data_IF_866227330396
#
_entry.id   IF_866227330396
#
_cell.length_a   1.000
_cell.length_b   1.000
_cell.length_c   1.000
_cell.angle_alpha   90.00
_cell.angle_beta   90.00
_cell.angle_gamma   90.00
#
_symmetry.space_group_name_H-M   'P 1'
#
loop_
_entity.id
_entity.type
_entity.pdbx_description
1 polymer ?
#
# COMPACT_ATOMS: atom_id res chain seq x y z
N UNK A 1 8.22 -12.80 38.29
CA UNK A 1 9.23 -12.25 39.61
C UNK A 1 8.68 -11.88 40.49
N UNK A 2 9.23 -12.36 41.78
CA UNK A 2 9.09 -11.77 43.36
C UNK A 2 9.21 -10.12 43.84
N UNK A 3 8.59 -9.59 44.28
CA UNK A 3 9.16 -8.36 44.62
C UNK A 3 10.28 -7.83 44.75
N UNK A 4 11.29 -8.72 45.50
CA UNK A 4 13.03 -8.76 45.27
C UNK A 4 13.40 -9.04 44.29
N UNK A 5 13.26 -9.09 43.03
CA UNK A 5 13.55 -9.40 41.39
C UNK A 5 13.76 -10.75 41.24
N UNK A 6 13.38 -11.55 41.93
CA UNK A 6 13.81 -13.66 41.91
C UNK A 6 12.69 -13.93 41.23
N UNK A 7 13.44 -14.80 39.89
CA UNK A 7 12.56 -15.52 38.60
C UNK A 7 11.35 -16.28 39.72
N UNK A 8 10.02 -16.43 39.40
CA UNK A 8 8.92 -17.35 39.37
C UNK A 8 8.57 -18.21 38.54
N UNK A 9 8.44 -17.79 37.00
CA UNK A 9 8.50 -18.40 36.01
C UNK A 9 9.22 -17.33 34.69
N UNK A 10 10.35 -18.20 34.01
CA UNK A 10 10.14 -17.21 32.56
C UNK A 10 10.58 -18.59 31.58
N UNK A 11 10.29 -18.04 30.36
CA UNK A 11 10.18 -18.96 29.35
C UNK A 11 11.71 -18.50 28.60
N UNK A 12 12.17 -18.93 27.83
CA UNK A 12 13.61 -19.18 27.21
C UNK A 12 14.01 -17.63 26.03
N UNK A 13 12.93 -17.70 25.49
CA UNK A 13 12.70 -16.35 25.06
C UNK A 13 12.62 -14.88 25.44
N UNK A 14 12.52 -14.64 26.60
CA UNK A 14 12.48 -13.55 27.45
C UNK A 14 14.19 -13.53 27.46
N UNK A 15 14.66 -14.37 27.56
CA UNK A 15 16.20 -13.69 27.62
C UNK A 15 16.86 -13.78 26.72
N UNK A 16 16.39 -14.18 25.53
CA UNK A 16 16.42 -14.02 23.84
C UNK A 16 16.29 -12.65 23.81
N UNK A 17 15.11 -12.79 23.79
CA UNK A 17 14.50 -11.19 23.40
C UNK A 17 15.31 -10.16 24.43
N UNK A 18 15.65 -10.49 25.51
CA UNK A 18 16.57 -9.37 26.31
C UNK A 18 18.07 -9.32 26.04
N UNK A 19 18.44 -10.26 25.14
CA UNK A 19 19.96 -10.37 24.62
C UNK A 19 19.91 -9.25 23.38
N UNK A 20 18.55 -9.59 22.51
CA UNK A 20 18.39 -8.53 21.27
C UNK A 20 18.28 -7.04 21.45
N UNK A 21 17.64 -6.66 22.60
CA UNK A 21 17.72 -5.14 23.18
C UNK A 21 18.44 -4.50 24.05
N UNK A 22 19.04 -5.54 24.34
CA UNK A 22 20.32 -5.12 25.25
C UNK A 22 21.76 -5.52 24.69
N UNK A 23 22.30 -4.47 24.86
CA UNK A 23 24.04 -4.52 24.52
C UNK A 23 24.83 -5.88 25.31
N UNK A 24 23.87 -6.06 26.47
CA UNK A 24 24.81 -6.97 27.34
C UNK A 24 24.29 -8.15 27.16
N UNK A 25 25.33 -9.19 27.68
CA UNK A 25 25.11 -10.27 27.21
C UNK A 25 24.70 -11.14 28.32
N UNK A 26 23.11 -11.42 28.23
CA UNK A 26 22.40 -11.75 29.33
C UNK A 26 22.02 -13.37 29.25
N UNK A 27 22.01 -14.07 30.58
CA UNK A 27 22.19 -15.80 30.48
C UNK A 27 21.05 -15.87 31.36
N UNK A 28 20.55 -15.37 32.69
CA UNK A 28 19.25 -15.57 33.20
C UNK A 28 18.13 -14.72 32.83
N UNK A 29 17.42 -14.74 33.27
CA UNK A 29 16.10 -13.54 33.79
C UNK A 29 16.31 -13.13 34.41
N UNK A 30 17.01 -13.11 35.40
CA UNK A 30 17.31 -12.65 36.81
C UNK A 30 18.01 -10.76 36.47
N UNK A 31 19.17 -11.31 35.45
CA UNK A 31 20.13 -9.93 34.66
C UNK A 31 19.27 -9.62 33.64
N UNK A 32 18.15 -10.54 32.82
CA UNK A 32 17.54 -9.43 32.21
C UNK A 32 16.71 -7.99 32.71
N UNK A 33 16.36 -8.21 33.90
CA UNK A 33 15.22 -7.10 34.49
C UNK A 33 16.81 -5.78 34.92
N UNK A 34 17.54 -6.23 34.99
CA UNK A 34 18.72 -5.00 35.60
C UNK A 34 19.03 -4.05 34.03
N UNK A 35 18.83 -4.52 32.50
CA UNK A 35 19.60 -3.96 31.72
C UNK A 35 18.73 -2.34 31.68
N UNK A 36 19.38 -1.60 30.84
CA UNK A 36 19.11 -0.27 30.49
C UNK A 36 17.75 0.23 30.13
N UNK A 37 17.66 -0.38 28.94
CA UNK A 37 16.55 -0.31 28.65
C UNK A 37 14.86 -0.60 29.39
N UNK A 38 15.18 -1.30 30.70
CA UNK A 38 14.21 -1.24 31.93
C UNK A 38 13.93 -0.58 32.53
N UNK A 39 15.10 0.27 32.25
CA UNK A 39 14.96 1.75 33.66
C UNK A 39 13.41 2.18 34.19
N UNK A 40 12.80 2.30 32.90
CA UNK A 40 11.52 2.59 32.89
C UNK A 40 10.40 2.10 33.57
N UNK A 41 10.90 0.77 33.75
CA UNK A 41 9.84 -0.54 34.47
C UNK A 41 10.72 -0.59 35.52
N UNK A 42 11.71 -0.43 36.15
CA UNK A 42 12.49 -0.61 37.21
C UNK A 42 11.94 1.41 38.34
N UNK A 43 12.13 2.11 37.51
CA UNK A 43 10.80 3.36 38.32
C UNK A 43 9.39 2.70 38.51
N UNK A 44 9.36 1.97 38.04
CA UNK A 44 8.04 1.97 38.06
C UNK A 44 7.50 1.20 38.80
N UNK A 45 8.37 -0.23 39.14
CA UNK A 45 8.05 -0.87 40.28
C UNK A 45 8.67 -0.32 41.57
N UNK A 46 10.01 0.35 41.56
CA UNK A 46 10.53 1.35 42.81
C UNK A 46 9.00 2.24 43.37
N UNK A 47 8.42 2.99 42.53
CA UNK A 47 7.49 3.66 43.08
C UNK A 47 6.37 3.07 43.29
N UNK A 48 5.60 1.84 43.23
CA UNK A 48 4.90 1.44 43.46
C UNK A 48 4.87 -0.18 44.25
N UNK A 49 5.88 -1.05 44.54
CA UNK A 49 5.95 -1.95 45.64
C UNK A 49 5.79 -1.43 47.07
N UNK A 50 6.83 -0.06 47.19
CA UNK A 50 6.93 0.28 48.66
C UNK A 50 5.64 1.10 49.41
N UNK A 51 4.64 1.11 48.31
CA UNK A 51 3.55 1.96 48.39
C UNK A 51 2.15 1.14 49.48
N UNK A 52 2.51 1.38 50.43
CA UNK A 52 1.33 0.60 51.46
C UNK A 52 -0.09 1.06 51.03
N UNK A 53 -0.49 2.91 50.69
CA UNK A 53 -1.56 2.97 50.23
C UNK A 53 -2.19 2.73 49.15
N UNK A 54 -1.38 1.57 48.36
CA UNK A 54 -2.11 1.47 47.13
C UNK A 54 -3.40 0.59 47.27
N UNK A 55 -4.24 1.25 46.62
CA UNK A 55 -5.70 0.72 46.40
C UNK A 55 -5.17 -0.32 45.55
N UNK A 56 -5.81 -1.57 46.25
CA UNK A 56 -6.02 -2.81 45.87
C UNK A 56 -6.02 -3.20 44.08
N UNK A 57 -5.07 -2.43 43.79
CA UNK A 57 -5.34 -2.51 41.75
C UNK A 57 -4.04 -3.42 41.06
N UNK A 58 -4.37 -3.99 40.17
CA UNK A 58 -2.97 -4.64 39.28
C UNK A 58 -3.04 -3.26 38.46
N UNK A 59 -1.75 -2.71 38.54
CA UNK A 59 -0.86 -1.68 37.56
C UNK A 59 -0.29 -2.14 36.34
N UNK A 60 -0.47 -1.40 35.56
CA UNK A 60 0.69 -1.81 34.53
C UNK A 60 1.54 -0.54 33.69
N UNK A 61 2.87 -0.57 33.10
CA UNK A 61 3.78 0.03 32.52
C UNK A 61 4.08 -0.74 31.32
N UNK A 62 4.49 0.03 30.43
CA UNK A 62 4.91 -0.07 29.12
C UNK A 62 5.68 0.54 28.79
N UNK A 63 6.83 0.09 27.82
CA UNK A 63 7.94 1.05 27.54
C UNK A 63 8.24 0.27 25.84
N UNK A 64 8.35 1.31 24.90
CA UNK A 64 8.53 1.12 23.46
C UNK A 64 10.43 0.93 23.45
N UNK A 65 11.34 -0.03 23.04
CA UNK A 65 12.77 -0.19 22.43
C UNK A 65 12.93 -0.16 21.44
N UNK A 66 14.08 0.62 20.58
CA UNK A 66 13.99 0.72 18.83
C UNK A 66 15.28 -0.15 19.20
N UNK A 67 15.21 -1.15 18.86
CA UNK A 67 16.94 -1.67 18.52
C UNK A 67 17.44 -2.32 16.94
N UNK A 68 18.29 -1.97 16.44
CA UNK A 68 18.56 -2.77 15.56
C UNK A 68 17.46 -2.72 14.38
N UNK A 69 16.96 -1.87 14.03
CA UNK A 69 15.55 -1.82 13.44
C UNK A 69 14.45 -2.67 13.35
N UNK A 70 14.55 -3.11 14.60
CA UNK A 70 13.08 -4.37 15.34
C UNK A 70 12.71 -2.84 16.29
N UNK A 71 11.28 -3.37 16.60
CA UNK A 71 10.68 -2.52 17.98
C UNK A 71 9.94 -3.73 18.97
N UNK A 72 10.56 -3.44 20.03
CA UNK A 72 10.31 -4.74 21.19
C UNK A 72 9.01 -3.51 21.81
N UNK A 73 7.83 -3.74 22.47
CA UNK A 73 7.13 -3.25 23.43
C UNK A 73 7.02 -4.27 24.87
N UNK A 74 7.76 -3.78 25.55
CA UNK A 74 7.64 -4.51 27.06
C UNK A 74 6.97 -3.90 27.86
N UNK A 75 6.05 -4.88 28.27
CA UNK A 75 4.99 -4.79 29.21
C UNK A 75 5.53 -5.08 30.26
N UNK A 76 5.08 -4.32 32.06
CA UNK A 76 5.37 -4.87 33.11
C UNK A 76 3.91 -5.20 34.10
N UNK A 77 3.45 -5.87 34.63
CA UNK A 77 2.34 -5.82 34.94
C UNK A 77 2.80 -6.16 36.58
N UNK A 78 2.15 -5.36 37.49
CA UNK A 78 2.40 -5.39 38.70
C UNK A 78 1.34 -5.57 39.64
N UNK A 79 1.22 -6.94 40.43
CA UNK A 79 0.31 -7.72 40.78
C UNK A 79 -0.38 -7.49 42.41
N UNK A 80 -1.58 -7.75 43.09
CA UNK A 80 -1.46 -7.08 44.06
C UNK A 80 -0.79 -7.30 45.48
N UNK A 81 -0.15 -9.29 45.05
CA UNK A 81 0.62 -9.40 45.93
C UNK A 81 2.12 -9.17 45.87
N UNK A 82 2.33 -8.08 45.06
CA UNK A 82 3.50 -7.01 45.00
C UNK A 82 4.09 -7.64 44.11
N UNK A 83 4.24 -9.17 43.55
CA UNK A 83 4.55 -10.30 42.35
C UNK A 83 4.70 -8.66 41.05
N UNK A 84 5.68 -9.62 40.26
CA UNK A 84 5.28 -8.86 38.73
C UNK A 84 5.96 -9.82 37.69
N UNK A 85 5.43 -9.24 36.26
CA UNK A 85 5.17 -9.67 34.91
C UNK A 85 5.75 -8.83 34.52
N UNK A 86 6.96 -9.25 33.67
CA UNK A 86 7.52 -8.61 32.41
C UNK A 86 7.11 -9.30 31.19
N UNK A 87 6.82 -8.76 29.99
CA UNK A 87 6.42 -9.33 28.68
C UNK A 87 7.87 -8.69 27.92
N UNK A 88 8.21 -9.28 26.84
CA UNK A 88 9.18 -8.04 25.62
C UNK A 88 8.28 -9.25 24.12
N UNK A 89 7.71 -8.47 23.66
CA UNK A 89 6.89 -8.56 22.11
C UNK A 89 7.82 -8.21 21.30
N UNK A 90 8.28 -8.43 20.69
CA UNK A 90 8.35 -7.94 18.99
C UNK A 90 7.43 -7.36 17.93
N UNK A 91 7.00 -6.31 18.01
CA UNK A 91 5.91 -5.73 17.42
C UNK A 91 6.30 -5.62 16.07
N UNK A 92 7.73 -5.22 15.27
CA UNK A 92 8.38 -4.63 14.28
C UNK A 92 7.52 -4.72 12.98
N UNK A 93 6.58 -5.64 12.60
CA UNK A 93 5.19 -5.85 11.68
C UNK A 93 3.92 -4.98 12.13
N UNK A 94 3.33 -4.93 13.51
CA UNK A 94 2.57 -4.16 13.83
C UNK A 94 2.77 -2.76 13.65
N UNK A 95 3.90 -2.49 14.28
CA UNK A 95 4.57 -0.84 13.64
C UNK A 95 4.80 -0.58 12.42
N UNK A 96 4.89 -1.31 11.69
CA UNK A 96 5.06 -1.21 10.33
C UNK A 96 3.40 -1.28 9.39
N UNK A 97 2.96 -1.98 9.84
CA UNK A 97 1.68 -2.09 9.03
C UNK A 97 1.20 -0.62 9.99
N UNK A 98 0.60 -0.35 11.06
CA UNK A 98 0.29 1.20 11.74
C UNK A 98 1.15 2.22 10.92
N UNK A 99 2.37 2.42 10.76
CA UNK A 99 2.80 3.38 9.81
C UNK A 99 2.39 3.47 8.48
N UNK A 100 2.26 2.69 7.71
CA UNK A 100 1.86 2.32 6.63
C UNK A 100 0.05 2.88 6.23
N UNK A 101 -0.76 2.25 7.36
CA UNK A 101 -2.09 2.94 7.34
C UNK A 101 -2.23 4.05 7.98
N UNK A 102 -1.19 4.93 8.63
CA UNK A 102 -0.91 6.15 8.78
C UNK A 102 -0.43 7.02 7.74
N UNK A 103 0.22 6.18 6.81
CA UNK A 103 0.63 7.55 6.01
C UNK A 103 -0.20 7.39 4.75
N UNK A 104 -0.89 6.01 4.87
CA UNK A 104 -1.82 5.65 3.82
C UNK A 104 -2.87 6.89 4.08
N UNK A 105 -3.58 7.16 5.31
CA UNK A 105 -4.52 8.18 5.86
C UNK A 105 -4.31 9.35 5.52
N UNK A 106 -3.12 9.82 5.57
CA UNK A 106 -2.67 11.15 5.52
C UNK A 106 -2.39 11.41 3.70
N UNK A 107 -2.13 10.57 3.01
CA UNK A 107 -1.85 10.61 1.33
C UNK A 107 -2.88 10.75 0.79
N UNK A 108 -4.51 10.43 1.22
CA UNK A 108 -5.44 10.25 0.67
C UNK A 108 -6.28 11.56 1.21
N UNK A 109 -6.09 11.85 2.55
CA UNK A 109 -6.43 13.30 2.79
C UNK A 109 -5.57 14.84 1.99
N UNK A 110 -4.60 14.36 1.66
CA UNK A 110 -3.83 15.42 0.94
C UNK A 110 -4.00 15.24 -0.69
N UNK A 111 -4.45 14.12 -1.22
CA UNK A 111 -4.98 13.83 -2.73
C UNK A 111 -6.33 14.23 -3.14
N UNK A 112 -7.21 14.01 -1.93
CA UNK A 112 -8.19 14.49 -1.64
C UNK A 112 -8.17 15.76 -1.60
N UNK A 113 -8.12 16.56 -1.13
CA UNK A 113 -7.54 18.11 -0.41
C UNK A 113 -7.52 18.67 -2.10
N UNK A 114 -6.10 18.97 -2.19
CA UNK A 114 -6.21 19.55 -3.80
C UNK A 114 -7.12 19.55 -4.81
N UNK A 115 -7.68 18.47 -5.60
CA UNK A 115 -9.12 18.95 -6.63
C UNK A 115 -10.07 19.66 -5.48
N UNK A 116 -10.57 18.94 -4.31
CA UNK A 116 -11.52 20.05 -3.70
C UNK A 116 -11.37 21.32 -3.34
N UNK A 117 -10.33 21.50 -3.40
CA UNK A 117 -9.91 22.87 -3.12
C UNK A 117 -9.61 23.92 -4.39
N UNK A 118 -8.78 22.89 -5.64
CA UNK A 118 -9.57 23.47 -6.84
C UNK A 118 -10.93 24.07 -7.80
N UNK A 119 -11.68 22.71 -7.21
CA UNK A 119 -12.96 23.05 -7.64
C UNK A 119 -13.47 24.30 -6.85
N UNK A 120 -13.39 24.37 -5.77
CA UNK A 120 -14.06 25.76 -4.73
C UNK A 120 -13.05 27.31 -5.49
N UNK A 121 -12.21 27.01 -5.40
CA UNK A 121 -10.82 28.08 -6.28
C UNK A 121 -12.04 28.43 -7.41
N UNK A 122 -12.50 27.96 -8.55
CA UNK A 122 -12.41 27.91 -10.05
C UNK A 122 -14.55 28.35 -9.63
N UNK A 123 -15.27 27.75 -8.79
CA UNK A 123 -16.30 28.30 -8.84
C UNK A 123 -16.65 29.39 -7.98
N UNK A 124 -15.61 29.92 -6.92
CA UNK A 124 -15.77 31.24 -6.44
C UNK A 124 -15.30 32.07 -7.27
N UNK A 125 -14.18 31.92 -8.37
CA UNK A 125 -13.99 33.16 -9.07
C UNK A 125 -15.47 33.22 -10.21
N UNK A 126 -16.07 32.46 -10.79
CA UNK A 126 -17.58 32.50 -11.40
C UNK A 126 -18.31 33.05 -10.64
N UNK A 127 -18.44 32.64 -9.12
CA UNK A 127 -20.11 33.72 -8.56
C UNK A 127 -19.10 34.67 -8.13
N UNK A 128 -18.41 35.41 -8.03
CA UNK A 128 -17.78 36.57 -7.58
C UNK A 128 -17.63 37.43 -8.67
N UNK A 129 -17.76 36.77 -9.97
CA UNK A 129 -17.68 37.78 -11.10
C UNK A 129 -18.64 37.22 -11.87
N UNK A 130 -19.89 38.24 -11.76
CA UNK A 130 -21.35 37.83 -12.69
C UNK A 130 -21.07 38.27 -14.13
N UNK A 131 -19.85 39.21 -14.35
CA UNK A 131 -19.73 39.60 -16.12
C UNK A 131 -18.60 38.60 -16.20
N UNK A 132 -17.92 38.05 -16.17
CA UNK A 132 -16.98 36.66 -16.62
C UNK A 132 -17.49 36.52 -17.90
N UNK A 133 -16.67 36.60 -19.08
CA UNK A 133 -16.90 36.38 -20.41
C UNK A 133 -17.08 34.84 -20.09
N UNK A 134 -18.18 34.43 -20.95
CA UNK A 134 -18.50 33.22 -21.34
C UNK A 134 -17.35 31.99 -21.62
N UNK A 135 -16.25 32.32 -22.66
CA UNK A 135 -15.71 31.21 -23.10
C UNK A 135 -14.65 31.20 -21.78
N UNK A 136 -14.06 32.08 -20.93
CA UNK A 136 -14.37 32.36 -19.37
C UNK A 136 -14.71 31.01 -18.07
N UNK A 137 -16.35 31.09 -17.82
CA UNK A 137 -17.21 30.79 -17.90
C UNK A 137 -17.00 29.20 -17.47
N UNK A 138 -17.01 29.10 -18.99
CA UNK A 138 -17.28 27.64 -20.13
C UNK A 138 -15.88 27.35 -19.30
N UNK A 139 -14.36 27.60 -20.01
CA UNK A 139 -12.93 26.96 -19.03
C UNK A 139 -13.24 26.64 -17.33
N UNK A 140 -13.70 27.48 -16.47
CA UNK A 140 -13.37 27.03 -15.31
C UNK A 140 -14.37 25.66 -15.06
N UNK A 141 -15.69 25.72 -15.66
CA UNK A 141 -16.84 24.51 -15.81
C UNK A 141 -15.84 23.40 -15.78
N UNK A 142 -15.56 23.43 -16.70
CA UNK A 142 -14.35 22.09 -17.45
C UNK A 142 -13.36 21.81 -16.60
N UNK A 143 -12.92 22.90 -15.83
CA UNK A 143 -12.16 22.46 -15.31
C UNK A 143 -12.60 22.27 -13.57
N UNK A 144 -13.53 22.12 -13.20
CA UNK A 144 -14.27 21.42 -12.06
C UNK A 144 -14.66 20.10 -12.43
N UNK A 145 -15.48 20.11 -13.73
CA UNK A 145 -15.70 18.88 -14.17
C UNK A 145 -14.42 17.83 -14.25
N UNK A 146 -13.48 18.22 -15.08
CA UNK A 146 -11.81 17.88 -14.93
C UNK A 146 -11.63 17.03 -13.29
N UNK A 147 -11.50 17.89 -12.13
CA UNK A 147 -11.30 17.68 -10.87
C UNK A 147 -12.41 16.43 -10.32
N UNK A 148 -13.77 16.55 -10.46
CA UNK A 148 -14.60 15.89 -10.17
C UNK A 148 -14.53 14.48 -10.54
N UNK A 149 -14.04 14.39 -11.99
CA UNK A 149 -14.14 13.10 -12.53
C UNK A 149 -12.56 12.45 -11.98
N UNK A 150 -11.73 13.49 -11.97
CA UNK A 150 -10.40 12.68 -11.10
C UNK A 150 -10.52 12.29 -9.48
N UNK A 151 -11.79 12.87 -8.98
CA UNK A 151 -12.33 12.80 -7.40
C UNK A 151 -12.50 11.32 -7.39
N UNK A 152 -13.39 11.16 -8.00
CA UNK A 152 -14.77 9.82 -8.14
C UNK A 152 -13.40 8.74 -8.80
N UNK A 153 -12.37 8.88 -9.72
CA UNK A 153 -11.07 8.27 -9.71
C UNK A 153 -10.72 7.52 -8.55
N UNK A 154 -10.07 8.79 -7.85
CA UNK A 154 -9.34 8.32 -6.45
C UNK A 154 -10.00 7.45 -5.89
N UNK A 155 -11.75 7.82 -5.50
CA UNK A 155 -12.66 7.19 -4.16
C UNK A 155 -12.73 5.71 -4.75
N UNK A 156 -12.66 5.49 -6.01
CA UNK A 156 -12.54 4.40 -6.74
C UNK A 156 -11.03 3.37 -6.47
N UNK A 157 -10.29 4.26 -6.49
CA UNK A 157 -9.20 3.28 -6.29
C UNK A 157 -8.94 2.87 -4.52
N UNK A 158 -9.19 4.33 -3.90
CA UNK A 158 -9.13 3.73 -2.82
C UNK A 158 -10.41 2.70 -1.81
N UNK A 159 -11.31 2.55 -2.57
CA UNK A 159 -12.09 1.37 -2.40
C UNK A 159 -12.48 0.23 -2.24
N UNK A 160 -11.18 0.32 -3.85
CA UNK A 160 -10.84 -1.04 -4.22
C UNK A 160 -9.45 -2.06 -3.43
N UNK A 161 -8.82 -0.94 -2.94
CA UNK A 161 -7.43 -0.71 -1.98
C UNK A 161 -7.97 -1.29 -0.72
N UNK A 162 -9.08 -0.85 -0.44
CA UNK A 162 -9.53 -1.22 1.06
C UNK A 162 -10.66 -2.49 1.11
N UNK A 163 -11.13 -2.89 0.32
CA UNK A 163 -11.70 -4.21 -0.51
C UNK A 163 -10.86 -5.46 -0.42
N UNK A 164 -9.51 -4.97 -0.58
CA UNK A 164 -8.21 -5.95 -0.60
C UNK A 164 -7.54 -5.99 0.48
N UNK A 165 -7.64 -5.08 1.42
CA UNK A 165 -7.07 -5.32 2.44
C UNK A 165 -7.72 -5.95 3.87
N UNK A 166 -8.84 -5.95 3.70
CA UNK A 166 -10.00 -5.81 4.64
C UNK A 166 -10.96 -7.30 4.54
N UNK A 167 -10.98 -8.11 2.92
CA UNK A 167 -12.80 -8.87 2.90
C UNK A 167 -11.84 -9.50 1.75
N UNK A 168 -10.95 -10.39 1.60
CA UNK A 168 -10.41 -11.30 0.42
C UNK A 168 -11.36 -12.15 0.59
N UNK A 169 -12.04 -12.35 1.73
CA UNK A 169 -13.25 -13.73 1.55
C UNK A 169 -14.48 -13.33 0.37
N UNK A 170 -14.90 -11.67 0.67
CA UNK A 170 -16.02 -11.46 -0.20
C UNK A 170 -16.16 -11.37 -1.54
N UNK A 171 -15.06 -11.71 -2.53
CA UNK A 171 -15.15 -11.50 -3.82
C UNK A 171 -16.13 -12.64 -4.38
N UNK A 172 -16.71 -12.43 -5.03
CA UNK A 172 -17.42 -13.10 -5.90
C UNK A 172 -16.41 -13.69 -6.91
N UNK A 173 -16.12 -14.90 -6.74
CA UNK A 173 -15.06 -15.80 -8.12
C UNK A 173 -15.77 -15.97 -9.34
N UNK A 174 -15.46 -16.12 -10.35
CA UNK A 174 -16.50 -16.65 -11.86
C UNK A 174 -15.20 -17.24 -12.50
N UNK A 175 -15.45 -17.87 -13.85
CA UNK A 175 -14.49 -17.75 -14.62
C UNK A 175 -14.56 -16.48 -15.63
N UNK A 176 -12.99 -16.16 -16.29
CA UNK A 176 -13.12 -14.93 -16.89
C UNK A 176 -12.34 -15.26 -17.72
N UNK A 177 -12.54 -15.12 -19.14
CA UNK A 177 -11.93 -15.19 -20.14
C UNK A 177 -11.08 -13.77 -20.73
N UNK A 178 -9.92 -13.86 -20.26
CA UNK A 178 -8.88 -12.46 -20.69
C UNK A 178 -8.87 -11.64 -21.86
N UNK A 179 -9.48 -12.95 -22.78
CA UNK A 179 -9.23 -12.36 -24.10
C UNK A 179 -10.29 -11.18 -24.51
N UNK A 180 -11.52 -12.11 -23.98
CA UNK A 180 -12.78 -11.00 -23.89
C UNK A 180 -12.69 -9.50 -23.05
N UNK A 181 -12.11 -9.68 -22.04
CA UNK A 181 -11.91 -9.02 -20.95
C UNK A 181 -11.10 -7.31 -21.54
N UNK A 182 -9.86 -7.73 -22.00
CA UNK A 182 -9.12 -7.14 -22.85
C UNK A 182 -9.73 -6.52 -23.50
N UNK A 183 -10.08 -6.68 -24.60
CA UNK A 183 -10.68 -6.52 -26.09
C UNK A 183 -12.34 -5.55 -25.13
N UNK A 184 -12.56 -5.83 -23.96
CA UNK A 184 -13.58 -4.63 -23.40
C UNK A 184 -12.79 -3.47 -23.75
N UNK A 185 -11.82 -3.64 -22.50
CA UNK A 185 -10.62 -2.17 -22.19
C UNK A 185 -10.17 -1.66 -23.47
N UNK A 186 -9.90 -2.02 -24.56
CA UNK A 186 -9.06 -1.88 -25.55
C UNK A 186 -10.35 -0.35 -26.41
N UNK A 187 -11.71 -1.28 -26.37
CA UNK A 187 -12.89 -0.71 -26.98
C UNK A 187 -13.13 1.01 -26.00
N UNK A 188 -12.93 0.43 -24.89
CA UNK A 188 -13.08 1.64 -23.79
C UNK A 188 -12.41 2.32 -23.83
N UNK A 189 -11.05 2.82 -23.97
CA UNK A 189 -9.66 3.38 -24.77
C UNK A 189 -9.59 3.72 -25.89
N UNK A 190 -10.83 3.30 -26.75
CA UNK A 190 -10.40 3.38 -28.17
C UNK A 190 -9.69 4.91 -28.95
N UNK A 191 -11.01 5.97 -28.34
CA UNK A 191 -10.86 7.23 -28.33
C UNK A 191 -9.32 8.16 -27.70
N UNK A 192 -9.14 7.82 -26.82
CA UNK A 192 -7.85 8.01 -26.60
C UNK A 192 -6.25 7.68 -27.09
N UNK A 193 -6.55 6.44 -27.15
CA UNK A 193 -5.74 5.87 -28.16
C UNK A 193 -5.36 6.02 -29.33
N UNK A 194 -5.95 6.49 -30.04
CA UNK A 194 -6.29 6.99 -31.47
C UNK A 194 -5.95 8.18 -31.66
N UNK A 195 -6.45 9.46 -30.63
CA UNK A 195 -6.10 11.03 -30.08
C UNK A 195 -4.76 10.47 -29.58
N UNK A 196 -4.19 9.73 -29.33
CA UNK A 196 -2.14 9.87 -28.92
C UNK A 196 -1.72 8.86 -30.00
N UNK A 197 -2.34 8.20 -31.08
CA UNK A 197 -1.95 7.17 -32.11
C UNK A 197 -1.11 5.78 -31.62
N UNK A 198 -1.77 5.74 -30.64
CA UNK A 198 -1.35 4.53 -29.99
C UNK A 198 -2.14 3.04 -30.98
N UNK A 199 -1.08 2.58 -30.87
CA UNK A 199 -1.15 1.04 -31.42
C UNK A 199 -1.10 -0.08 -30.48
N UNK A 200 -2.00 -0.97 -30.85
CA UNK A 200 -2.25 -2.34 -29.96
C UNK A 200 -2.33 -3.82 -30.97
N UNK A 201 -1.01 -4.64 -29.89
CA UNK A 201 -1.09 -6.05 -30.25
C UNK A 201 -1.58 -6.58 -29.08
N UNK A 202 -2.24 -7.70 -29.51
CA UNK A 202 -2.83 -8.31 -28.66
C UNK A 202 -2.51 -10.33 -28.73
N UNK A 203 -1.74 -11.19 -28.23
CA UNK A 203 -1.19 -12.42 -28.45
C UNK A 203 -1.59 -13.24 -27.21
N UNK A 204 -2.83 -13.80 -27.30
CA UNK A 204 -3.26 -14.57 -25.89
C UNK A 204 -3.82 -15.58 -26.58
N UNK A 205 -2.51 -17.07 -26.84
CA UNK A 205 -3.40 -17.83 -27.73
C UNK A 205 -3.58 -18.78 -26.47
N UNK A 206 -4.75 -19.25 -27.10
CA UNK A 206 -5.59 -20.58 -26.18
C UNK A 206 -6.66 -20.11 -25.42
N UNK A 207 -7.03 -18.41 -25.79
CA UNK A 207 -7.97 -18.15 -24.47
C UNK A 207 -7.90 -18.13 -23.17
N UNK A 208 -6.53 -17.25 -22.49
CA UNK A 208 -6.77 -17.67 -20.80
C UNK A 208 -7.71 -16.81 -20.38
N UNK A 209 -8.12 -18.50 -19.38
CA UNK A 209 -9.64 -18.18 -18.46
C UNK A 209 -9.17 -18.60 -17.27
N UNK A 210 -9.42 -17.60 -16.60
CA UNK A 210 -9.24 -17.73 -14.92
C UNK A 210 -10.89 -17.76 -13.85
N UNK A 211 -10.49 -18.51 -13.36
CA UNK A 211 -11.19 -18.37 -12.27
C UNK A 211 -10.85 -17.48 -11.02
N UNK A 212 -11.51 -16.05 -10.93
CA UNK A 212 -10.99 -14.85 -10.42
C UNK A 212 -12.34 -14.07 -10.01
N UNK A 213 -11.44 -13.08 -9.83
CA UNK A 213 -12.59 -11.72 -9.68
C UNK A 213 -12.73 -11.15 -10.67
N UNK A 214 -13.85 -10.81 -11.52
CA UNK A 214 -13.87 -10.16 -13.03
C UNK A 214 -13.00 -8.45 -12.61
N UNK A 215 -14.03 -8.02 -11.59
CA UNK A 215 -13.11 -6.65 -11.33
C UNK A 215 -11.73 -6.46 -10.89
N UNK A 216 -11.36 -6.83 -10.28
CA UNK A 216 -9.94 -7.10 -10.06
C UNK A 216 -9.25 -7.17 -11.21
N UNK A 217 -9.43 -8.57 -12.13
CA UNK A 217 -8.90 -8.45 -13.09
C UNK A 217 -9.20 -7.80 -14.33
N UNK A 218 -10.44 -6.98 -14.38
CA UNK A 218 -10.41 -5.74 -15.05
C UNK A 218 -9.65 -4.59 -14.65
N UNK A 219 -9.43 -4.56 -13.48
CA UNK A 219 -8.40 -3.26 -12.54
C UNK A 219 -7.35 -3.47 -13.06
N UNK A 220 -6.55 -5.01 -13.26
CA UNK A 220 -5.34 -5.11 -13.58
C UNK A 220 -4.97 -4.53 -14.79
N UNK A 221 -5.49 -4.91 -15.72
CA UNK A 221 -5.29 -4.45 -17.21
C UNK A 221 -5.37 -3.24 -17.14
N UNK A 222 -7.03 -2.45 -16.67
CA UNK A 222 -7.43 -1.22 -17.01
C UNK A 222 -6.15 -0.20 -16.08
N UNK A 223 -5.58 -0.46 -15.43
CA UNK A 223 -4.76 0.32 -15.18
C UNK A 223 -3.69 0.26 -15.41
N UNK A 224 -3.47 -0.79 -16.24
CA UNK A 224 -1.74 -0.80 -17.30
C UNK A 224 -2.04 -0.15 -18.57
N UNK A 225 -3.11 -0.27 -19.18
CA UNK A 225 -3.42 0.63 -20.28
C UNK A 225 -3.50 2.35 -20.13
N UNK A 226 -4.55 2.02 -18.65
CA UNK A 226 -4.69 3.87 -18.53
C UNK A 226 -3.24 4.59 -17.91
N UNK A 227 -2.08 3.71 -17.48
CA UNK A 227 -0.49 4.19 -17.37
C UNK A 227 0.02 4.16 -19.15
N UNK A 228 0.10 3.37 -19.57
CA UNK A 228 0.78 3.51 -20.78
C UNK A 228 0.04 4.50 -21.69
N UNK A 229 -1.31 4.54 -21.88
CA UNK A 229 -2.38 5.90 -22.22
C UNK A 229 -1.56 7.31 -21.55
N UNK A 230 -1.24 7.23 -20.52
CA UNK A 230 -1.04 8.87 -19.96
C UNK A 230 0.57 9.08 -19.80
N UNK A 231 1.46 8.24 -19.65
CA UNK A 231 2.60 8.47 -19.41
C UNK A 231 4.04 7.82 -20.43
N UNK A 232 3.47 6.82 -21.54
CA UNK A 232 4.55 6.52 -22.64
C UNK A 232 4.59 7.44 -23.90
N UNK A 233 3.55 8.10 -23.50
CA UNK A 233 4.25 9.28 -25.01
C UNK A 233 3.34 8.79 -26.34
N UNK A 234 3.01 9.27 -27.28
CA UNK A 234 2.64 9.38 -28.14
C UNK A 234 3.03 8.56 -29.58
N UNK A 235 2.01 7.67 -29.99
CA UNK A 235 2.94 6.68 -31.39
C UNK A 235 3.22 5.77 -30.80
N UNK A 236 3.34 5.49 -29.75
CA UNK A 236 3.56 4.27 -28.94
C UNK A 236 3.24 2.95 -29.54
N UNK A 237 3.36 1.90 -29.36
CA UNK A 237 2.48 0.44 -29.72
C UNK A 237 2.98 0.04 -27.98
N UNK A 238 1.52 -0.61 -27.71
CA UNK A 238 1.29 -1.65 -26.87
C UNK A 238 0.84 -3.40 -27.20
N UNK A 239 1.92 -4.14 -26.28
CA UNK A 239 2.25 -5.40 -26.97
C UNK A 239 1.75 -5.55 -25.42
N UNK A 240 0.22 -7.05 -25.58
CA UNK A 240 -0.32 -7.70 -24.18
C UNK A 240 -0.08 -9.33 -24.60
N UNK A 241 0.69 -9.89 -24.26
CA UNK A 241 1.01 -11.24 -24.56
C UNK A 241 0.70 -12.43 -23.43
N UNK A 242 0.39 -14.10 -23.41
CA UNK A 242 0.48 -14.87 -22.55
C UNK A 242 1.78 -15.19 -22.84
N UNK A 243 2.95 -15.24 -22.58
CA UNK A 243 3.96 -15.84 -23.60
C UNK A 243 4.40 -17.18 -22.86
N UNK A 244 3.73 -18.07 -21.71
CA UNK A 244 3.85 -18.95 -21.46
C UNK A 244 2.36 -19.24 -20.07
N UNK A 245 2.54 -20.86 -20.18
CA UNK A 245 1.89 -21.24 -19.71
C UNK A 245 1.83 -22.23 -18.86
N UNK A 246 1.64 -22.73 -17.79
CA UNK A 246 1.79 -24.44 -17.23
C UNK A 246 0.72 -24.76 -16.20
N UNK A 247 0.47 -26.00 -15.53
CA UNK A 247 -0.85 -26.19 -14.95
C UNK A 247 -1.51 -25.58 -14.01
N UNK A 248 -0.55 -24.31 -13.35
CA UNK A 248 -1.50 -23.36 -12.06
C UNK A 248 -1.68 -22.48 -12.70
N UNK A 249 -0.27 -21.59 -13.35
CA UNK A 249 -0.77 -19.94 -13.52
C UNK A 249 -0.41 -20.33 -15.33
N UNK A 250 -0.80 -18.65 -15.48
CA UNK A 250 -0.68 -18.34 -16.62
C UNK A 250 0.63 -16.79 -16.20
N UNK A 251 0.97 -16.65 -17.37
CA UNK A 251 2.66 -15.65 -17.28
C UNK A 251 1.95 -14.71 -18.59
N UNK A 252 1.72 -13.47 -17.99
CA UNK A 252 1.51 -12.13 -18.81
C UNK A 252 2.94 -11.18 -18.70
N UNK A 253 2.55 -11.09 -19.95
CA UNK A 253 3.73 -9.74 -20.54
C UNK A 253 2.69 -8.08 -20.91
N UNK A 254 2.78 -7.26 -20.04
CA UNK A 254 2.56 -5.78 -20.87
C UNK A 254 3.62 -5.11 -20.98
N UNK A 255 3.82 -4.50 -22.53
CA UNK A 255 4.78 -3.33 -22.75
C UNK A 255 3.96 -2.60 -23.64
N UNK A 256 5.07 -1.49 -23.36
CA UNK A 256 4.95 -0.45 -24.55
C UNK A 256 6.83 0.14 -25.09
N UNK A 257 6.34 0.50 -26.16
CA UNK A 257 7.57 1.19 -26.58
C UNK A 257 8.16 2.44 -26.22
N UNK A 258 7.57 3.08 -25.27
CA UNK A 258 7.46 4.62 -24.93
C UNK A 258 8.65 5.24 -24.46
N UNK A 259 8.53 6.14 -23.17
CA UNK A 259 9.56 7.25 -22.85
C UNK A 259 10.39 6.41 -21.89
N UNK A 260 9.81 5.01 -21.38
CA UNK A 260 10.21 4.14 -19.72
C UNK A 260 10.68 5.42 -18.17
N UNK A 261 11.01 4.34 -17.65
CA UNK A 261 11.56 5.32 -16.24
C UNK A 261 13.06 4.79 -16.01
N UNK A 262 13.49 5.46 -15.40
CA UNK A 262 14.96 5.16 -14.75
C UNK A 262 15.47 4.00 -14.16
N UNK A 263 15.66 3.52 -13.91
CA UNK A 263 15.96 1.83 -12.81
C UNK A 263 15.66 2.14 -11.30
N UNK A 264 16.01 3.49 -11.02
CA UNK A 264 15.86 3.34 -9.80
C UNK A 264 14.76 3.70 -9.38
N UNK A 265 13.25 3.77 -10.08
CA UNK A 265 12.38 4.17 -10.23
C UNK A 265 11.47 2.65 -9.96
N UNK A 266 12.16 1.61 -10.74
CA UNK A 266 11.42 0.35 -11.56
C UNK A 266 10.74 -0.24 -10.09
N UNK A 267 11.70 -0.36 -8.84
CA UNK A 267 11.20 -1.40 -8.10
C UNK A 267 10.32 -0.61 -7.08
N UNK A 268 10.02 1.02 -6.93
CA UNK A 268 9.05 1.50 -6.32
C UNK A 268 7.84 2.09 -7.13
N UNK A 269 7.56 1.69 -8.53
CA UNK A 269 6.49 2.55 -8.92
C UNK A 269 4.71 1.52 -8.45
N UNK A 270 5.28 0.51 -7.83
CA UNK A 270 4.22 -0.41 -7.01
C UNK A 270 4.01 0.22 -5.63
N UNK A 271 4.77 0.71 -5.00
CA UNK A 271 4.66 1.97 -3.87
C UNK A 271 3.27 2.70 -4.12
N UNK A 272 2.32 2.74 -2.93
CA UNK A 272 0.90 3.36 -3.08
C UNK A 272 1.32 4.85 -2.80
N UNK A 273 0.53 5.86 -3.94
CA UNK A 273 0.84 7.21 -4.08
C UNK A 273 2.87 7.81 -4.71
N UNK A 274 3.21 6.46 -5.03
CA UNK A 274 4.39 6.89 -5.37
C UNK A 274 4.37 7.52 -7.37
N UNK A 275 4.92 8.07 -7.73
CA UNK A 275 5.44 9.18 -8.58
C UNK A 275 6.78 9.79 -9.05
N UNK A 276 7.14 9.31 -10.46
CA UNK A 276 8.57 9.78 -10.62
C UNK A 276 8.58 11.47 -10.81
N UNK A 277 7.96 11.73 -11.44
CA UNK A 277 7.60 13.31 -11.91
C UNK A 277 6.22 13.58 -10.89
N UNK A 278 6.42 14.59 -10.10
CA UNK A 278 4.99 15.03 -9.13
C UNK A 278 4.38 16.33 -10.11
N UNK A 279 5.22 16.83 -10.64
CA UNK A 279 4.36 17.98 -11.75
C UNK A 279 4.03 17.20 -12.71
N UNK A 280 4.62 16.66 -13.67
CA UNK A 280 4.04 16.03 -14.56
C UNK A 280 2.65 15.42 -14.29
N UNK A 281 2.53 14.38 -13.32
CA UNK A 281 1.63 13.46 -13.39
C UNK A 281 0.62 14.09 -12.72
N UNK A 282 0.74 15.55 -12.04
CA UNK A 282 -0.41 16.28 -11.72
C UNK A 282 -1.07 16.26 -12.75
N UNK A 283 -0.50 17.13 -14.06
CA UNK A 283 -1.01 17.41 -14.86
C UNK A 283 -1.96 16.57 -15.76
N UNK A 284 -1.52 15.32 -15.95
CA UNK A 284 -2.31 14.37 -16.47
C UNK A 284 -3.31 13.54 -15.68
N UNK A 285 -3.20 13.78 -14.01
CA UNK A 285 -4.45 13.40 -13.53
C UNK A 285 -4.29 12.19 -12.84
N UNK A 286 -3.21 11.15 -12.51
CA UNK A 286 -2.67 10.63 -11.95
C UNK A 286 -3.28 10.10 -10.70
N UNK A 287 -3.75 8.85 -9.83
CA UNK A 287 -3.38 9.20 -8.64
C UNK A 287 -2.63 8.81 -7.70
N UNK A 288 -1.32 7.84 -8.65
CA UNK A 288 -0.34 7.17 -8.08
C UNK A 288 -0.79 5.55 -7.20
N UNK A 289 -2.09 5.56 -7.47
CA UNK A 289 -2.58 4.24 -6.62
C UNK A 289 -2.88 3.08 -7.90
N UNK A 290 -2.82 3.51 -8.90
CA UNK A 290 -2.94 2.31 -10.71
C UNK A 290 -1.84 1.04 -10.07
N UNK A 291 -1.02 1.50 -10.79
CA UNK A 291 0.09 0.64 -9.98
C UNK A 291 0.16 -0.63 -8.94
N UNK A 292 -0.45 -0.05 -7.38
CA UNK A 292 -0.08 -0.88 -6.55
C UNK A 292 -1.72 -1.12 -6.26
N UNK A 293 -2.45 -0.87 -7.02
CA UNK A 293 -4.05 -1.65 -7.61
C UNK A 293 -3.69 -3.34 -8.48
N UNK A 294 -2.66 -2.78 -9.17
CA UNK A 294 -2.00 -4.03 -10.28
C UNK A 294 -1.52 -5.20 -8.90
N UNK A 295 -0.28 -4.49 -8.68
CA UNK A 295 0.06 -5.59 -7.59
C UNK A 295 -0.84 -6.56 -6.66
N UNK A 296 -1.75 -5.67 -5.94
CA UNK A 296 -2.17 -6.12 -4.83
C UNK A 296 -3.33 -7.13 -5.44
N UNK A 297 -3.83 -6.85 -6.96
CA UNK A 297 -4.91 -7.85 -7.98
C UNK A 297 -4.02 -8.57 -8.00
N UNK A 298 -3.10 -8.68 -8.72
CA UNK A 298 -2.14 -9.97 -9.17
C UNK A 298 -1.84 -10.90 -7.82
N UNK A 299 -1.65 -10.18 -6.79
CA UNK A 299 -1.30 -11.15 -5.23
C UNK A 299 -2.57 -11.89 -4.79
N UNK A 300 -3.98 -11.03 -4.74
CA UNK A 300 -4.75 -11.56 -4.85
C UNK A 300 -4.90 -13.15 -5.52
N UNK A 301 -5.03 -12.78 -7.08
CA UNK A 301 -4.74 -13.96 -7.70
C UNK A 301 -3.68 -15.18 -7.86
N UNK A 302 -3.31 -14.71 -6.47
CA UNK A 302 -1.85 -15.72 -6.34
C UNK A 302 -0.84 -15.49 -6.98
N UNK A 303 -1.08 -14.91 -7.68
CA UNK A 303 0.27 -14.24 -8.79
C UNK A 303 1.53 -13.80 -8.13
N UNK A 304 2.33 -13.20 -9.21
CA UNK A 304 3.56 -12.08 -8.79
C UNK A 304 3.78 -11.24 -10.01
N UNK A 305 3.98 -9.85 -9.41
CA UNK A 305 4.32 -9.41 -10.17
C UNK A 305 5.69 -8.08 -10.67
N UNK A 306 6.52 -8.37 -11.23
CA UNK A 306 7.62 -7.34 -11.62
C UNK A 306 7.48 -6.33 -13.19
N UNK A 307 8.60 -5.26 -13.12
CA UNK A 307 9.07 -4.55 -13.97
C UNK A 307 10.26 -4.65 -14.55
N UNK A 308 10.10 -4.16 -15.90
CA UNK A 308 11.29 -3.91 -16.50
C UNK A 308 11.83 -2.43 -17.57
N UNK A 309 12.09 -1.42 -17.07
CA UNK A 309 12.07 -0.22 -17.93
C UNK A 309 14.00 0.45 -18.10
N UNK A 310 13.65 1.47 -19.17
CA UNK A 310 15.16 2.07 -19.26
C UNK A 310 14.70 3.12 -20.26
N UNK A 311 15.52 4.33 -19.85
CA UNK A 311 15.17 5.92 -20.64
C UNK A 311 14.99 5.29 -21.90
N UNK A 312 14.05 6.03 -22.81
CA UNK A 312 13.75 5.53 -24.30
C UNK A 312 13.50 4.00 -24.59
N UNK A 313 13.43 3.42 -23.48
CA UNK A 313 13.40 1.55 -23.86
C UNK A 313 11.69 1.01 -23.52
N UNK A 314 11.03 2.24 -23.27
CA UNK A 314 9.62 1.66 -22.86
C UNK A 314 9.45 1.27 -21.42
N UNK A 315 8.44 0.01 -21.08
CA UNK A 315 7.87 -0.35 -19.89
C UNK A 315 7.39 -1.54 -20.34
N UNK A 316 7.84 -2.63 -19.58
CA UNK A 316 7.29 -4.06 -19.64
C UNK A 316 7.19 -4.03 -18.09
N UNK A 317 5.79 -5.26 -18.11
CA UNK A 317 5.47 -5.38 -16.76
C UNK A 317 5.07 -6.92 -16.85
N UNK A 318 5.67 -8.11 -16.32
CA UNK A 318 5.46 -8.93 -16.64
C UNK A 318 4.93 -9.62 -15.06
N UNK A 319 3.88 -9.95 -15.42
CA UNK A 319 3.05 -10.94 -14.19
C UNK A 319 2.31 -12.03 -14.73
N UNK A 320 1.90 -13.09 -13.49
CA UNK A 320 1.59 -14.45 -13.49
C UNK A 320 0.02 -14.02 -12.42
N UNK A 321 -0.92 -15.15 -12.84
CA UNK A 321 -2.43 -15.35 -12.41
C UNK A 321 -2.38 -16.40 -12.75
N UNK A 322 -2.96 -17.28 -11.28
CA UNK A 322 -3.24 -18.24 -11.09
C UNK A 322 -4.20 -18.58 -12.06
N UNK A 323 -4.20 -20.03 -12.43
CA UNK A 323 -5.91 -20.56 -13.12
C UNK A 323 -6.87 -20.55 -12.25
N UNK A 324 -7.04 -20.76 -10.98
CA UNK A 324 -8.21 -21.56 -9.93
C UNK A 324 -7.38 -20.51 -8.81
N UNK A 325 -7.94 -19.69 -8.24
CA UNK A 325 -7.89 -19.48 -6.70
C UNK A 325 -8.59 -20.27 -5.78
#
# INVERSE_FOLDING_TARGET
FTPEGREILSNILFVQFANLISDMQIRQSEDAVDIPELEPIHLFLSKNIPNTNRKRKVLRESVTVDKNGKIFLIECILFLDNSYEISINDISRQEEESRMKRQLTQNVAHELKTPVSSIQGYLETIISNPQLPDDKRQFFLERCYSQSTRLTGLLRDISVLNRLDEASEMFELSEVNIQKLVGEIEKECSMEMEEKKITTEVALPGNPTIYGNYSLLYSIFRNLYDNAIAYAGEGIHLTVSCYKEDPKFYYFSFSDNGVGVSEEHVNRIFERFYRVDKGRSRKVGGTGLGLSIVKNGVNFHKGQISAKSGLGKGMTFFFTLKKKI
#
